data_IF_135043573648
#
_entry.id   IF_135043573648
#
_cell.length_a   1.000
_cell.length_b   1.000
_cell.length_c   1.000
_cell.angle_alpha   90.00
_cell.angle_beta   90.00
_cell.angle_gamma   90.00
#
_symmetry.space_group_name_H-M   'P 1'
#
loop_
_entity.id
_entity.type
_entity.pdbx_description
1 polymer ?
#
# COMPACT_ATOMS: atom_id res chain seq x y z
N UNK A 1 17.30 2.52 -17.72
CA UNK A 1 16.87 2.19 -16.78
C UNK A 1 15.57 1.19 -17.53
N UNK A 2 15.36 -0.17 -16.73
CA UNK A 2 14.62 -1.22 -16.72
C UNK A 2 13.50 -0.57 -15.80
N UNK A 3 12.96 0.29 -15.82
CA UNK A 3 11.52 0.40 -14.75
C UNK A 3 10.88 -0.94 -14.33
N UNK A 4 10.55 -0.94 -13.42
CA UNK A 4 9.57 -2.08 -12.49
C UNK A 4 8.38 -1.78 -12.98
N UNK A 5 7.84 -2.62 -13.49
CA UNK A 5 6.45 -2.80 -14.11
C UNK A 5 5.32 -2.19 -12.92
N UNK A 6 4.68 -1.29 -12.98
CA UNK A 6 3.58 -0.96 -12.06
C UNK A 6 2.19 -1.36 -12.13
N UNK A 7 1.96 -1.81 -11.54
CA UNK A 7 0.60 -2.84 -11.47
C UNK A 7 0.03 -2.43 -10.03
N UNK A 8 -1.38 -2.98 -10.03
CA UNK A 8 -2.57 -2.88 -8.57
C UNK A 8 -1.94 -3.86 -7.77
N UNK A 9 -1.84 -3.65 -6.41
CA UNK A 9 -1.80 -4.69 -5.10
C UNK A 9 -0.26 -4.00 -4.80
N UNK A 10 0.57 -3.33 -5.53
CA UNK A 10 1.84 -2.65 -4.94
C UNK A 10 1.88 -1.72 -4.14
N UNK A 11 2.64 -2.09 -2.94
CA UNK A 11 2.37 -0.89 -2.06
C UNK A 11 2.93 0.57 -2.27
N UNK A 12 2.25 1.44 -2.02
CA UNK A 12 2.44 2.88 -2.30
C UNK A 12 3.48 3.33 -0.98
N UNK A 13 4.21 3.41 -1.60
CA UNK A 13 5.66 4.32 -0.62
C UNK A 13 5.78 5.46 -1.52
N UNK A 14 6.70 6.26 -1.12
CA UNK A 14 7.58 7.36 -1.65
C UNK A 14 8.52 7.07 -2.78
N UNK A 15 9.07 5.95 -2.66
CA UNK A 15 9.80 5.04 -3.79
C UNK A 15 9.04 5.19 -5.04
N UNK A 16 7.73 4.45 -4.99
CA UNK A 16 6.92 4.19 -5.90
C UNK A 16 6.05 5.68 -6.27
N UNK A 17 6.17 6.29 -5.26
CA UNK A 17 5.47 7.72 -6.45
C UNK A 17 6.34 8.83 -6.35
N UNK A 18 7.97 8.21 -6.45
CA UNK A 18 8.93 8.89 -7.10
C UNK A 18 8.78 8.08 -8.64
N UNK A 19 8.72 6.89 -9.07
CA UNK A 19 8.50 6.45 -10.23
C UNK A 19 7.54 6.68 -11.42
N UNK A 20 6.37 6.96 -10.26
CA UNK A 20 5.18 7.24 -10.94
C UNK A 20 5.35 8.49 -11.44
N UNK A 21 5.49 9.11 -10.77
CA UNK A 21 6.23 11.28 -10.89
C UNK A 21 7.09 11.07 -11.90
N UNK A 22 8.29 9.82 -12.08
CA UNK A 22 9.37 10.34 -13.32
C UNK A 22 8.84 9.53 -14.70
N UNK A 23 8.18 8.15 -14.38
CA UNK A 23 7.95 7.73 -15.86
C UNK A 23 6.34 7.85 -16.12
N UNK A 24 5.41 8.43 -15.15
CA UNK A 24 3.87 9.01 -15.40
C UNK A 24 3.96 10.04 -15.35
N UNK A 25 4.47 11.30 -15.29
CA UNK A 25 3.63 12.43 -14.95
C UNK A 25 2.68 12.87 -15.25
N UNK A 26 2.13 12.34 -16.34
CA UNK A 26 0.37 12.70 -16.33
C UNK A 26 -0.88 11.97 -15.73
N UNK A 27 0.38 11.09 -14.91
CA UNK A 27 -1.14 10.21 -13.86
C UNK A 27 -1.53 10.94 -12.92
N UNK A 28 -2.74 11.44 -13.18
CA UNK A 28 -3.29 11.85 -11.56
C UNK A 28 -4.25 10.82 -10.41
N UNK A 29 -3.35 10.87 -9.07
CA UNK A 29 -3.50 10.03 -8.22
C UNK A 29 -3.92 10.27 -6.90
N UNK A 30 -5.69 9.43 -6.65
CA UNK A 30 -6.72 9.86 -5.72
C UNK A 30 -6.79 8.92 -4.79
N UNK A 31 -6.54 9.35 -3.61
CA UNK A 31 -7.45 7.85 -2.38
C UNK A 31 -8.34 7.90 -2.05
N UNK A 32 -8.61 7.04 -2.26
CA UNK A 32 -9.79 6.05 -1.66
C UNK A 32 -9.77 5.47 -0.24
N UNK A 33 -10.96 5.60 0.17
CA UNK A 33 -11.25 5.11 1.78
C UNK A 33 -11.99 3.60 1.52
N UNK A 34 -12.91 3.61 0.52
CA UNK A 34 -13.55 2.50 0.03
C UNK A 34 -15.02 2.88 1.08
N UNK A 35 -16.20 2.45 1.09
CA UNK A 35 -17.30 2.49 1.94
C UNK A 35 -17.48 2.45 3.37
N UNK A 36 -16.84 1.53 3.77
CA UNK A 36 -17.36 0.76 5.26
C UNK A 36 -16.29 0.23 6.06
N UNK A 37 -15.12 -0.02 6.10
CA UNK A 37 -13.87 -0.41 7.03
C UNK A 37 -13.00 0.94 8.09
N UNK A 38 -12.51 0.06 9.19
CA UNK A 38 -11.29 0.31 9.20
C UNK A 38 -10.51 0.80 8.75
N UNK A 39 -9.60 1.86 8.60
CA UNK A 39 -7.92 1.29 7.73
C UNK A 39 -6.79 2.04 8.52
N UNK A 40 -6.11 0.88 7.98
CA UNK A 40 -4.31 1.96 8.43
C UNK A 40 -4.51 3.24 7.92
N UNK A 41 -4.04 4.52 9.24
CA UNK A 41 -3.67 5.74 8.67
C UNK A 41 -2.28 5.62 8.00
N UNK A 42 -1.05 4.33 7.71
CA UNK A 42 0.18 4.57 7.02
C UNK A 42 0.19 3.84 6.04
N UNK A 43 -0.18 2.47 5.95
CA UNK A 43 -0.07 1.73 4.64
C UNK A 43 -1.14 1.90 3.54
N UNK A 44 -1.08 2.30 2.56
CA UNK A 44 -1.30 2.34 1.38
C UNK A 44 -0.86 1.88 0.17
N UNK A 45 -1.76 1.12 -1.05
CA UNK A 45 -1.70 -0.09 -1.71
C UNK A 45 -2.00 0.95 -3.34
N UNK A 46 -1.76 0.73 -4.39
CA UNK A 46 -1.93 1.06 -5.58
C UNK A 46 -3.15 0.39 -5.83
N UNK A 47 -4.38 0.67 -6.05
CA UNK A 47 -5.57 -0.45 -6.30
C UNK A 47 -5.83 -0.04 -7.99
N UNK A 48 -5.51 1.21 -8.68
CA UNK A 48 -6.10 1.42 -9.97
C UNK A 48 -4.49 1.84 -10.50
N UNK A 49 -4.36 1.40 -11.90
CA UNK A 49 -2.87 2.27 -12.28
C UNK A 49 -3.95 2.93 -13.52
N UNK A 50 -2.47 3.84 -14.07
CA UNK A 50 -2.95 4.50 -15.18
C UNK A 50 -3.39 6.24 -14.91
N UNK A 51 -3.65 6.74 -15.82
CA UNK A 51 -3.81 8.09 -16.42
C UNK A 51 -4.90 8.45 -14.78
N UNK A 52 -6.09 7.87 -14.51
CA UNK A 52 -6.97 7.99 -13.18
C UNK A 52 -6.34 6.83 -12.11
N UNK A 53 -4.94 6.72 -11.61
CA UNK A 53 -4.41 6.47 -10.58
C UNK A 53 -5.07 6.30 -9.13
N UNK A 54 -5.45 5.00 -8.71
CA UNK A 54 -6.24 5.25 -7.33
C UNK A 54 -5.37 4.63 -6.35
N UNK A 55 -4.92 5.15 -4.94
CA UNK A 55 -4.40 4.55 -3.97
C UNK A 55 -5.90 4.37 -3.20
N UNK A 56 -5.63 3.23 -2.04
CA UNK A 56 -6.53 3.30 -0.69
C UNK A 56 -5.43 2.46 0.08
N UNK A 57 -5.74 2.95 1.56
CA UNK A 57 -5.16 2.70 2.67
C UNK A 57 -5.47 1.22 2.87
N UNK A 58 -4.71 0.50 3.48
CA UNK A 58 -4.71 -1.01 3.71
C UNK A 58 -6.07 -0.99 4.85
N UNK A 59 -7.10 -1.90 4.39
CA UNK A 59 -7.59 -2.45 5.76
C UNK A 59 -7.33 -3.05 7.42
N UNK A 60 -7.73 -2.37 8.31
CA UNK A 60 -7.50 -2.66 9.32
C UNK A 60 -7.58 -3.60 9.55
N UNK A 61 -6.71 -5.29 10.33
CA UNK A 61 -7.76 -6.20 10.52
C UNK A 61 -7.98 -5.65 11.81
N UNK A 62 -8.87 -6.82 12.68
CA UNK A 62 -9.08 -6.35 13.76
C UNK A 62 -8.34 -6.34 14.91
N UNK A 63 -8.52 -6.58 16.13
CA UNK A 63 -7.62 -5.51 16.67
C UNK A 63 -6.96 -7.33 17.35
N UNK A 64 -7.94 -8.38 17.96
CA UNK A 64 -7.68 -9.78 17.78
C UNK A 64 -6.47 -10.17 16.74
N UNK A 65 -6.68 -9.92 15.61
CA UNK A 65 -5.93 -10.22 14.43
C UNK A 65 -4.76 -9.70 14.34
N UNK A 66 -4.63 -8.16 14.58
CA UNK A 66 -3.42 -7.68 14.69
C UNK A 66 -2.27 -8.24 16.02
N UNK A 67 -3.41 -8.24 16.90
CA UNK A 67 -2.21 -9.25 18.17
C UNK A 67 -1.50 -10.44 18.12
N UNK A 68 -2.42 -11.24 17.11
CA UNK A 68 -1.44 -12.50 16.56
C UNK A 68 -0.83 -12.37 15.48
N UNK A 69 -0.84 -11.07 15.07
CA UNK A 69 0.21 -11.20 13.79
C UNK A 69 1.51 -10.82 14.24
N UNK A 70 1.11 -9.61 15.80
CA UNK A 70 2.56 -9.36 16.57
C UNK A 70 3.00 -10.44 17.16
N UNK A 71 2.38 -11.06 17.67
CA UNK A 71 3.33 -12.07 18.19
C UNK A 71 3.53 -12.88 17.24
N UNK A 72 3.25 -13.33 16.40
CA UNK A 72 4.13 -14.22 15.21
C UNK A 72 5.05 -13.57 14.97
N UNK A 73 5.20 -12.48 14.42
CA UNK A 73 6.52 -11.29 13.82
C UNK A 73 7.24 -11.22 15.02
N UNK A 74 6.93 -11.03 16.11
CA UNK A 74 7.84 -11.03 17.55
C UNK A 74 8.47 -12.27 17.44
N UNK A 75 7.90 -13.47 17.29
CA UNK A 75 8.41 -15.01 17.68
C UNK A 75 9.36 -14.89 16.38
N UNK A 76 9.35 -14.63 15.35
CA UNK A 76 10.35 -14.52 13.84
C UNK A 76 11.53 -13.66 14.22
N UNK A 77 11.26 -12.62 14.87
CA UNK A 77 12.47 -11.87 15.22
C UNK A 77 13.51 -12.17 16.12
N UNK A 78 12.65 -13.39 17.40
CA UNK A 78 13.08 -13.76 18.38
C UNK A 78 13.75 -15.52 18.35
N UNK A 79 14.52 -15.74 16.78
CA UNK A 79 14.74 -17.22 16.75
C UNK A 79 16.18 -16.64 16.61
N UNK A 80 16.45 -17.13 18.46
CA UNK A 80 18.02 -18.09 18.72
C UNK A 80 19.11 -16.74 18.99
#
# INVERSE_FOLDING_TARGET
>A
MMGRTIYAGMRFDENLAKQISEEYPSWHISETRGRRYDLHKVRKYLVRCGKEAVIMPQMKYSDEVEAVLKRLTSKENGCV
#
